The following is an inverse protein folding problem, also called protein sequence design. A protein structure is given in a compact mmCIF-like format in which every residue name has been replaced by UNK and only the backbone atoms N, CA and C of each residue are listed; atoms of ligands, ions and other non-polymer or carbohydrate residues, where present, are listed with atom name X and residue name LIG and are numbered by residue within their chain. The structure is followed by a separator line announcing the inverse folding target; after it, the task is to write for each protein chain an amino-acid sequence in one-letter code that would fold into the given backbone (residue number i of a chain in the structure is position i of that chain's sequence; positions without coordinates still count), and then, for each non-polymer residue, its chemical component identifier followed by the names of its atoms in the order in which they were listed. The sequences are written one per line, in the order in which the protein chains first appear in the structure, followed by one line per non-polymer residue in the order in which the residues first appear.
data_IF_973158806288
#
_entry.id   IF_973158806288
#
_cell.length_a   1.000
_cell.length_b   1.000
_cell.length_c   1.000
_cell.angle_alpha   90.00
_cell.angle_beta   90.00
_cell.angle_gamma   90.00
#
_symmetry.space_group_name_H-M   'P 1'
#
loop_
_entity.id
_entity.type
_entity.pdbx_description
1 polymer ?
#
# COMPACT_ATOMS: atom_id res chain seq x y z
N UNK A 1 -2.36 46.74 -22.50
CA UNK A 1 -0.84 46.60 -21.64
C UNK A 1 -0.33 47.62 -20.58
N UNK A 2 -0.39 46.81 -19.44
CA UNK A 2 -0.14 48.32 -18.30
C UNK A 2 1.49 47.99 -18.58
N UNK A 3 1.86 49.53 -18.57
CA UNK A 3 3.22 49.87 -18.17
C UNK A 3 4.16 49.60 -17.54
N UNK A 4 5.44 49.82 -17.38
CA UNK A 4 6.54 49.06 -16.57
C UNK A 4 6.30 48.85 -15.26
N UNK A 5 5.44 49.77 -14.33
CA UNK A 5 4.52 49.38 -13.22
C UNK A 5 4.33 47.83 -12.87
N UNK A 6 3.20 47.52 -14.00
CA UNK A 6 3.08 46.03 -13.61
C UNK A 6 3.74 45.69 -13.57
N UNK A 7 4.92 45.10 -14.60
CA UNK A 7 5.59 43.84 -14.95
C UNK A 7 6.32 44.16 -13.05
N UNK A 8 6.82 45.31 -12.77
CA UNK A 8 7.31 45.43 -11.07
C UNK A 8 6.72 44.74 -9.90
N UNK A 9 5.01 44.98 -10.50
CA UNK A 9 4.37 44.24 -9.12
C UNK A 9 4.59 42.83 -9.47
N UNK A 10 4.34 42.01 -10.65
CA UNK A 10 4.53 41.13 -11.02
C UNK A 10 5.92 40.38 -10.45
N UNK A 11 6.85 41.09 -11.00
CA UNK A 11 8.07 40.52 -10.42
C UNK A 11 8.61 40.30 -9.01
N UNK A 12 7.72 41.54 -8.37
CA UNK A 12 7.44 41.37 -6.93
C UNK A 12 6.90 40.03 -5.77
N UNK A 13 5.76 40.38 -6.77
CA UNK A 13 5.09 39.01 -6.37
C UNK A 13 5.77 37.33 -6.64
N UNK A 14 6.31 37.17 -7.71
CA UNK A 14 7.41 36.22 -7.65
C UNK A 14 8.33 36.09 -7.21
N UNK A 15 8.58 37.52 -6.16
CA UNK A 15 9.57 37.03 -5.43
C UNK A 15 8.69 37.12 -3.83
N UNK A 16 7.68 37.82 -3.64
CA UNK A 16 7.67 37.45 -2.42
C UNK A 16 6.94 36.56 -1.68
N UNK A 17 6.11 35.65 -3.13
CA UNK A 17 5.01 34.77 -3.28
C UNK A 17 6.02 33.09 -2.06
N UNK A 18 7.64 32.74 -2.77
CA UNK A 18 8.05 31.77 -2.64
C UNK A 18 8.78 31.90 -1.27
N UNK A 19 8.80 33.27 -1.36
CA UNK A 19 9.66 33.56 -0.10
C UNK A 19 8.70 33.67 1.06
N UNK A 20 7.59 33.98 1.68
CA UNK A 20 6.96 34.17 2.27
C UNK A 20 5.89 32.71 2.56
N UNK A 21 5.56 31.88 1.43
CA UNK A 21 5.39 30.45 1.69
C UNK A 21 6.48 29.93 2.21
N UNK A 22 7.42 30.06 2.28
CA UNK A 22 9.12 29.73 2.52
C UNK A 22 8.82 29.61 4.20
N UNK A 23 8.66 30.99 4.19
CA UNK A 23 9.01 31.09 5.83
C UNK A 23 7.47 30.94 6.53
N UNK A 24 6.37 30.95 6.28
CA UNK A 24 5.32 30.33 6.79
C UNK A 24 5.45 28.93 6.97
N UNK A 25 5.56 27.80 6.25
CA UNK A 25 5.84 26.86 6.43
C UNK A 25 7.45 26.02 6.62
N UNK A 26 8.36 26.57 6.16
CA UNK A 26 9.44 26.01 6.49
C UNK A 26 10.00 26.46 7.56
N UNK A 27 9.56 27.19 8.49
CA UNK A 27 10.24 27.51 9.75
C UNK A 27 9.52 26.71 10.84
N UNK A 28 8.27 26.65 11.08
CA UNK A 28 7.70 25.20 12.08
C UNK A 28 6.89 24.45 11.16
N UNK A 29 7.75 23.72 10.74
CA UNK A 29 7.12 22.55 9.95
C UNK A 29 7.50 20.99 10.91
N UNK A 30 7.76 21.13 11.95
CA UNK A 30 7.87 19.85 12.55
C UNK A 30 6.78 20.10 14.21
N UNK A 31 6.55 21.38 14.29
CA UNK A 31 5.29 21.34 15.35
C UNK A 31 4.02 21.01 14.42
N UNK A 32 3.85 21.41 13.28
CA UNK A 32 2.93 21.20 12.14
C UNK A 32 2.24 20.06 11.47
N UNK A 33 3.86 19.25 11.33
CA UNK A 33 3.12 18.22 10.61
C UNK A 33 4.11 16.66 11.67
N UNK A 34 4.67 17.27 12.55
CA UNK A 34 4.53 15.68 13.53
C UNK A 34 3.14 14.83 14.16
N UNK A 35 3.28 13.83 14.01
CA UNK A 35 2.27 13.22 14.61
C UNK A 35 2.34 12.74 15.85
N UNK A 36 1.45 13.32 16.87
CA UNK A 36 1.73 13.38 18.52
C UNK A 36 1.83 11.92 18.53
N UNK A 37 2.36 10.81 19.04
CA UNK A 37 2.03 9.54 19.59
C UNK A 37 2.34 8.55 17.94
N UNK A 38 3.15 9.30 17.39
CA UNK A 38 3.40 8.13 16.28
C UNK A 38 3.30 6.79 16.52
N UNK A 39 4.55 6.55 16.78
CA UNK A 39 5.09 5.31 17.68
C UNK A 39 3.90 4.44 18.29
N UNK A 40 3.83 2.93 18.37
CA UNK A 40 2.98 2.28 19.26
C UNK A 40 3.56 2.40 20.54
N UNK A 41 3.02 3.22 21.99
CA UNK A 41 3.33 2.96 22.99
C UNK A 41 4.02 1.64 23.41
N UNK A 42 4.89 1.71 24.31
CA UNK A 42 5.39 0.47 24.70
C UNK A 42 4.81 -0.26 25.57
N UNK A 43 3.38 0.18 26.18
CA UNK A 43 2.48 -0.70 27.04
C UNK A 43 1.55 -1.21 25.95
N UNK A 44 1.48 -1.03 24.37
CA UNK A 44 0.51 -1.32 23.31
C UNK A 44 1.06 -2.69 22.62
N UNK A 45 2.26 -3.11 23.02
CA UNK A 45 3.10 -3.68 22.66
C UNK A 45 3.06 -5.50 23.30
N UNK A 46 2.54 -6.68 22.94
CA UNK A 46 2.89 -7.50 23.72
C UNK A 46 4.10 -7.80 24.10
N UNK A 47 4.83 -7.91 25.47
CA UNK A 47 5.64 -8.16 25.97
C UNK A 47 6.25 -9.87 25.15
N UNK A 48 7.09 -10.61 24.49
CA UNK A 48 7.49 -11.32 24.62
C UNK A 48 7.77 -12.33 26.27
N UNK A 49 7.56 -13.41 26.08
CA UNK A 49 8.20 -13.87 27.32
C UNK A 49 9.75 -14.15 27.54
N UNK A 50 10.52 -13.70 28.01
CA UNK A 50 11.87 -13.81 27.83
C UNK A 50 12.20 -15.28 28.85
N UNK A 51 11.42 -15.39 29.38
CA UNK A 51 11.63 -16.41 31.18
C UNK A 51 11.83 -18.08 30.72
N UNK A 52 12.28 -18.83 31.60
CA UNK A 52 12.21 -20.33 30.23
C UNK A 52 10.88 -21.06 30.88
N UNK A 53 10.21 -20.62 31.98
CA UNK A 53 9.15 -20.75 33.21
C UNK A 53 8.03 -20.16 31.96
N UNK A 54 7.82 -19.05 31.71
CA UNK A 54 7.10 -18.17 31.56
C UNK A 54 6.50 -18.36 29.71
N UNK A 55 7.69 -18.65 29.22
CA UNK A 55 7.55 -19.51 27.35
C UNK A 55 7.03 -20.56 27.55
N UNK A 56 7.18 -21.72 29.17
CA UNK A 56 6.43 -23.08 28.61
C UNK A 56 4.61 -22.77 29.05
N UNK A 57 4.37 -21.79 29.80
CA UNK A 57 2.92 -21.59 30.39
C UNK A 57 2.65 -20.79 29.01
N UNK A 58 3.13 -19.66 28.57
CA UNK A 58 2.40 -19.75 27.30
C UNK A 58 2.48 -20.19 26.29
N UNK A 59 2.93 -21.68 25.86
CA UNK A 59 3.44 -22.04 25.32
C UNK A 59 1.83 -23.35 25.38
N UNK A 60 1.90 -23.47 26.53
CA UNK A 60 0.61 -24.17 26.95
C UNK A 60 -0.50 -24.04 27.00
N UNK A 61 -1.14 -22.50 26.76
CA UNK A 61 -1.89 -21.39 26.98
C UNK A 61 -1.71 -21.71 25.22
N UNK A 62 -1.28 -21.48 24.41
CA UNK A 62 -0.94 -21.53 23.30
C UNK A 62 -1.62 -22.98 22.37
N UNK A 63 -1.24 -24.13 23.20
CA UNK A 63 -1.87 -25.33 22.40
C UNK A 63 -2.71 -25.61 22.81
N UNK A 64 -3.25 -25.42 23.75
CA UNK A 64 -4.53 -25.22 24.57
C UNK A 64 -5.44 -24.64 23.66
N UNK A 65 -5.09 -23.14 23.44
CA UNK A 65 -6.35 -22.40 22.61
C UNK A 65 -6.22 -23.12 20.87
N UNK A 66 -5.31 -23.67 20.32
CA UNK A 66 -5.22 -24.44 19.11
C UNK A 66 -5.97 -25.70 19.08
N UNK A 67 -6.39 -26.02 20.23
CA UNK A 67 -6.64 -27.36 19.91
C UNK A 67 -8.25 -27.35 20.44
N UNK A 68 -8.57 -26.03 21.02
CA UNK A 68 -9.58 -25.76 21.47
C UNK A 68 -10.78 -25.24 20.02
N UNK A 69 -9.89 -24.10 19.25
CA UNK A 69 -10.00 -23.69 17.76
C UNK A 69 -10.56 -25.38 16.99
N UNK A 70 -9.45 -25.85 17.09
CA UNK A 70 -9.74 -27.16 15.71
C UNK A 70 -10.95 -28.24 16.49
N UNK A 71 -11.24 -28.18 17.82
CA UNK A 71 -12.73 -28.97 18.36
C UNK A 71 -13.43 -28.14 17.53
N UNK A 72 -13.65 -26.66 17.64
CA UNK A 72 -14.63 -26.00 17.48
C UNK A 72 -15.27 -26.24 15.96
N UNK A 73 -13.23 -25.99 15.47
CA UNK A 73 -13.86 -26.16 13.39
C UNK A 73 -14.35 -27.59 13.22
N UNK A 74 -13.81 -28.65 14.09
CA UNK A 74 -14.50 -29.84 13.88
C UNK A 74 -16.08 -30.27 14.54
N UNK A 75 -16.57 -29.53 14.84
CA UNK A 75 -18.10 -29.25 15.62
C UNK A 75 -18.38 -28.66 14.23
N UNK A 76 -17.91 -27.26 13.94
CA UNK A 76 -19.18 -26.70 12.94
C UNK A 76 -18.82 -27.44 12.08
N UNK A 77 -17.77 -28.54 11.26
CA UNK A 77 -18.27 -29.30 10.39
C UNK A 77 -18.89 -30.05 10.66
N UNK A 78 -19.26 -31.07 11.89
CA UNK A 78 -19.77 -31.95 12.11
C UNK A 78 -21.21 -31.13 11.88
N UNK A 79 -21.51 -30.24 12.41
CA UNK A 79 -23.38 -29.88 12.77
C UNK A 79 -23.72 -29.10 11.15
N UNK A 80 -22.77 -29.87 9.80
CA UNK A 80 -23.07 -29.17 8.45
C UNK A 80 -23.10 -27.69 8.64
N UNK A 81 -22.89 -26.89 9.68
CA UNK A 81 -22.19 -25.08 9.36
C UNK A 81 -20.87 -25.71 8.30
N UNK A 82 -20.78 -25.68 6.67
CA UNK A 82 -19.67 -25.26 5.96
C UNK A 82 -18.52 -24.55 6.53
N UNK A 83 -18.04 -24.14 6.90
CA UNK A 83 -17.03 -22.81 7.24
C UNK A 83 -16.36 -22.66 5.96
N UNK A 84 -16.47 -21.01 6.09
CA UNK A 84 -16.22 -20.12 4.93
C UNK A 84 -15.37 -20.50 3.82
N UNK A 85 -13.92 -21.44 4.15
CA UNK A 85 -12.52 -21.65 3.93
C UNK A 85 -13.54 -22.79 3.19
N UNK A 86 -14.02 -24.23 3.77
CA UNK A 86 -14.44 -24.79 3.37
C UNK A 86 -15.63 -25.07 1.99
N UNK A 87 -16.23 -23.76 2.35
CA UNK A 87 -17.05 -23.51 1.52
C UNK A 87 -16.43 -23.06 -0.06
N UNK A 88 -15.72 -21.91 0.28
CA UNK A 88 -14.63 -21.39 -0.78
C UNK A 88 -14.06 -22.36 -1.83
N UNK A 89 -13.47 -23.44 -0.60
CA UNK A 89 -12.86 -24.27 -1.15
C UNK A 89 -13.47 -25.45 -2.17
N UNK A 90 -14.91 -25.73 -2.04
CA UNK A 90 -15.67 -26.73 -3.01
C UNK A 90 -15.89 -25.78 -4.07
N UNK A 91 -16.28 -24.09 -3.33
CA UNK A 91 -16.35 -23.29 -4.90
C UNK A 91 -14.99 -23.56 -5.96
N UNK A 92 -14.05 -23.11 -5.26
CA UNK A 92 -12.82 -23.03 -6.01
C UNK A 92 -12.56 -24.66 -6.61
N UNK A 93 -12.85 -25.68 -5.99
CA UNK A 93 -12.80 -27.02 -6.59
C UNK A 93 -13.79 -27.39 -8.09
N UNK A 94 -15.20 -26.55 -7.65
CA UNK A 94 -16.22 -26.40 -8.83
C UNK A 94 -15.49 -25.95 -9.99
N UNK A 95 -14.82 -24.90 -9.63
CA UNK A 95 -14.80 -23.43 -10.59
C UNK A 95 -13.18 -23.23 -10.37
N UNK A 96 -11.96 -24.29 -10.74
CA UNK A 96 -10.71 -24.02 -10.76
C UNK A 96 -10.45 -22.92 -11.80
N UNK A 97 -9.73 -21.83 -10.74
CA UNK A 97 -9.36 -20.50 -11.59
C UNK A 97 -8.10 -20.83 -12.88
N UNK A 98 -8.35 -20.51 -13.94
CA UNK A 98 -7.16 -20.67 -14.88
C UNK A 98 -5.49 -20.06 -14.18
N UNK A 99 -4.56 -21.05 -14.65
CA UNK A 99 -3.52 -20.42 -13.75
C UNK A 99 -2.90 -18.90 -13.94
N UNK A 100 -2.73 -18.57 -12.94
CA UNK A 100 -2.46 -17.21 -13.33
C UNK A 100 -1.16 -16.88 -14.50
N UNK A 101 -0.47 -17.82 -14.40
CA UNK A 101 0.71 -17.99 -15.08
C UNK A 101 1.01 -17.50 -16.63
N UNK A 102 -0.61 -18.06 -16.83
CA UNK A 102 -1.28 -18.32 -18.43
C UNK A 102 -1.76 -17.06 -18.84
N UNK A 103 -2.26 -16.00 -17.87
CA UNK A 103 -2.44 -14.78 -18.10
C UNK A 103 -1.31 -13.52 -18.05
N UNK A 104 -0.51 -13.62 -17.57
CA UNK A 104 0.80 -12.83 -17.82
C UNK A 104 1.48 -13.13 -18.57
N UNK A 105 1.41 -14.45 -19.47
CA UNK A 105 2.19 -14.65 -20.72
C UNK A 105 1.68 -13.34 -21.54
N UNK A 106 2.79 -12.00 -21.51
CA UNK A 106 2.87 -11.08 -22.79
C UNK A 106 3.05 -11.62 -23.69
N UNK A 107 2.14 -11.80 -24.77
CA UNK A 107 2.07 -11.31 -26.39
C UNK A 107 2.82 -10.82 -27.05
N UNK A 108 3.75 -11.07 -27.56
CA UNK A 108 4.94 -9.96 -27.80
C UNK A 108 4.30 -9.08 -28.89
N UNK A 109 4.37 -7.90 -28.88
CA UNK A 109 3.74 -7.25 -30.09
C UNK A 109 4.87 -7.25 -30.70
N UNK A 110 4.35 -7.56 -32.70
CA UNK A 110 5.43 -7.55 -33.60
C UNK A 110 6.20 -6.27 -33.79
N UNK A 111 7.75 -5.96 -33.07
CA UNK A 111 8.21 -5.03 -32.55
C UNK A 111 8.80 -3.96 -34.15
N UNK A 112 8.24 -4.47 -35.05
CA UNK A 112 8.57 -4.05 -36.67
C UNK A 112 7.60 -2.60 -37.38
N UNK A 113 6.84 -2.48 -36.91
CA UNK A 113 5.59 -1.75 -37.20
C UNK A 113 6.01 0.03 -36.35
N UNK A 114 5.68 0.01 -35.17
CA UNK A 114 6.12 1.07 -34.56
C UNK A 114 7.44 1.82 -34.71
N UNK A 115 8.62 1.19 -34.78
CA UNK A 115 9.88 1.87 -35.12
C UNK A 115 9.99 2.51 -36.66
N UNK A 116 8.95 2.50 -37.72
CA UNK A 116 8.76 3.17 -38.67
C UNK A 116 7.66 4.33 -39.19
N UNK A 117 7.27 4.41 -37.73
CA UNK A 117 6.67 6.02 -37.78
C UNK A 117 7.04 7.11 -37.00
N UNK A 118 7.62 6.77 -35.40
CA UNK A 118 8.45 7.51 -35.07
C UNK A 118 9.42 8.27 -35.40
N UNK A 119 10.03 8.31 -36.73
CA UNK A 119 11.00 8.53 -37.91
C UNK A 119 10.46 9.75 -38.18
N UNK A 120 9.11 9.78 -38.26
CA UNK A 120 8.47 11.48 -38.73
C UNK A 120 7.89 12.11 -37.92
N UNK A 121 7.58 11.68 -36.75
CA UNK A 121 6.90 12.88 -35.80
C UNK A 121 7.82 14.47 -35.65
N UNK A 122 9.03 13.96 -35.25
CA UNK A 122 9.52 15.06 -34.96
C UNK A 122 10.51 15.95 -36.18
N UNK A 123 10.81 15.63 -37.35
CA UNK A 123 11.09 16.06 -38.36
C UNK A 123 10.01 17.23 -38.93
N UNK A 124 8.89 16.90 -38.74
CA UNK A 124 7.30 17.47 -39.56
C UNK A 124 7.27 18.98 -39.01
N UNK A 125 7.72 19.09 -37.66
CA UNK A 125 7.48 20.97 -37.18
C UNK A 125 8.65 21.89 -37.64
N UNK A 126 9.58 21.40 -38.38
CA UNK A 126 10.59 22.03 -39.07
C UNK A 126 10.64 22.67 -40.25
N UNK A 127 9.44 22.24 -41.21
CA UNK A 127 9.26 22.69 -42.25
C UNK A 127 8.24 23.93 -42.62
#
# INVERSE_FOLDING_TARGET
MGGPNLEVFKFGMYILFPIGVMYYFGTNLDSRFAVPDFWPKEGMTHTIPFEKEDIREELERLRQRRLANRARRLELEASGVGTEVTVRQEEQERHPRPDILEQVRLVEPEKSLVAREAGKGWLGWLR
#
